data_IF_068350229832
#
_entry.id   IF_068350229832
#
_cell.length_a   1.000
_cell.length_b   1.000
_cell.length_c   1.000
_cell.angle_alpha   90.00
_cell.angle_beta   90.00
_cell.angle_gamma   90.00
#
_symmetry.space_group_name_H-M   'P 1'
#
loop_
_entity.id
_entity.type
_entity.pdbx_description
1 polymer ?
#
# COMPACT_ATOMS: atom_id res chain seq x y z
N UNK A 1 24.93 -3.77 27.39
CA UNK A 1 24.12 -2.86 25.83
C UNK A 1 24.03 -3.50 24.64
N UNK A 2 22.65 -4.18 24.50
CA UNK A 2 22.01 -4.04 23.00
C UNK A 2 22.19 -5.41 23.02
N UNK A 3 20.93 -6.32 23.34
CA UNK A 3 20.74 -7.42 22.64
C UNK A 3 19.00 -7.56 22.22
N UNK A 4 18.48 -6.41 21.29
CA UNK A 4 17.47 -6.42 21.14
C UNK A 4 17.03 -7.90 20.29
N UNK A 5 16.28 -8.62 20.37
CA UNK A 5 15.69 -9.80 19.76
C UNK A 5 15.44 -9.53 18.61
N UNK A 6 15.66 -10.45 17.30
CA UNK A 6 15.91 -10.39 15.87
C UNK A 6 14.44 -10.31 15.51
N UNK A 7 14.03 -9.22 15.00
CA UNK A 7 12.66 -8.98 14.87
C UNK A 7 13.19 -9.93 13.51
N UNK A 8 11.92 -11.07 13.20
CA UNK A 8 11.99 -11.81 12.05
C UNK A 8 11.99 -11.24 10.91
N UNK A 9 12.60 -10.98 9.99
CA UNK A 9 12.75 -9.98 8.86
C UNK A 9 12.40 -11.28 7.91
N UNK A 10 11.28 -10.95 7.61
CA UNK A 10 10.62 -11.40 6.43
C UNK A 10 11.02 -10.79 5.45
N UNK A 11 11.31 -12.33 4.43
CA UNK A 11 12.17 -11.65 3.10
C UNK A 11 11.28 -11.09 2.35
N UNK A 12 11.60 -10.06 1.48
CA UNK A 12 10.57 -9.27 0.26
C UNK A 12 10.18 -10.06 -0.19
N UNK A 13 10.99 -11.53 -0.95
CA UNK A 13 10.31 -12.16 -1.73
C UNK A 13 9.41 -13.25 -1.34
N UNK A 14 9.62 -13.34 0.12
CA UNK A 14 8.41 -14.05 0.55
C UNK A 14 6.96 -13.32 0.56
N UNK A 15 7.29 -12.09 1.00
CA UNK A 15 6.24 -11.17 0.93
C UNK A 15 5.14 -11.02 -0.56
N UNK A 16 6.83 -11.08 -1.30
CA UNK A 16 5.96 -10.86 -3.10
C UNK A 16 5.25 -12.64 -3.00
N UNK A 17 5.70 -13.25 -3.19
CA UNK A 17 5.02 -14.67 -3.11
C UNK A 17 3.97 -15.07 -2.60
N UNK A 18 4.10 -14.87 -1.47
CA UNK A 18 2.64 -15.21 -0.60
C UNK A 18 1.26 -14.06 -1.31
N UNK A 19 1.48 -12.61 -1.48
CA UNK A 19 0.79 -11.66 -2.48
C UNK A 19 0.32 -12.18 -3.28
N UNK A 20 1.19 -12.58 -4.04
CA UNK A 20 0.80 -13.11 -5.70
C UNK A 20 0.36 -14.33 -5.67
N UNK A 21 0.52 -14.67 -4.91
CA UNK A 21 -0.87 -16.44 -4.73
C UNK A 21 -2.04 -16.21 -4.15
N UNK A 22 -2.05 -15.00 -3.37
CA UNK A 22 -3.55 -14.21 -3.52
C UNK A 22 -4.45 -14.07 -4.55
N UNK A 23 -3.75 -12.53 -4.49
CA UNK A 23 -3.70 -11.67 -5.79
C UNK A 23 -3.64 -12.02 -7.48
N UNK A 24 -3.15 -12.93 -7.64
CA UNK A 24 -2.51 -13.40 -9.16
C UNK A 24 -1.95 -12.96 -9.88
N UNK A 25 -1.42 -13.64 -11.51
CA UNK A 25 -0.58 -11.98 -11.70
C UNK A 25 -0.94 -10.96 -12.27
N UNK A 26 -2.48 -10.44 -12.12
CA UNK A 26 -3.39 -8.85 -12.00
C UNK A 26 -2.67 -8.02 -11.71
N UNK A 27 -1.95 -8.30 -10.94
CA UNK A 27 -1.41 -7.46 -9.81
C UNK A 27 0.13 -7.51 -9.63
N UNK A 28 0.87 -6.18 -9.41
CA UNK A 28 1.91 -6.16 -8.92
C UNK A 28 2.05 -5.88 -7.19
N UNK A 29 3.51 -6.59 -7.04
CA UNK A 29 3.27 -6.09 -5.37
C UNK A 29 4.74 -5.18 -5.17
N UNK A 30 3.90 -4.13 -4.06
CA UNK A 30 5.45 -2.89 -3.60
C UNK A 30 5.55 -3.30 -2.51
N UNK A 31 6.17 -3.01 -1.80
CA UNK A 31 7.26 -3.18 -0.67
C UNK A 31 8.06 -1.85 -0.40
N UNK A 32 7.82 -1.45 0.39
CA UNK A 32 8.30 0.00 0.86
C UNK A 32 8.85 -0.23 2.46
N UNK A 33 10.37 0.47 2.49
CA UNK A 33 10.53 0.25 4.13
C UNK A 33 10.82 2.00 4.75
N UNK A 34 9.80 2.39 5.23
CA UNK A 34 9.57 3.70 5.99
C UNK A 34 9.89 4.05 6.95
N UNK A 35 10.68 4.95 7.22
CA UNK A 35 10.86 5.81 8.31
C UNK A 35 9.72 6.88 9.16
N UNK A 36 8.69 6.94 10.07
CA UNK A 36 8.07 7.50 10.54
C UNK A 36 8.93 8.52 11.32
N UNK A 37 9.63 9.70 11.37
CA UNK A 37 9.67 10.34 12.66
C UNK A 37 8.93 10.85 13.58
N UNK A 38 8.84 11.08 14.67
CA UNK A 38 7.92 10.86 16.06
C UNK A 38 7.00 12.20 16.15
N UNK A 39 7.17 12.95 15.59
CA UNK A 39 5.62 13.74 14.73
C UNK A 39 5.87 13.94 13.69
N UNK A 40 6.16 13.50 13.01
CA UNK A 40 6.13 13.08 11.61
C UNK A 40 4.45 12.52 11.08
N UNK A 41 3.89 12.69 10.05
CA UNK A 41 2.76 11.64 9.33
C UNK A 41 3.56 10.69 7.81
N UNK A 42 3.10 10.00 7.43
CA UNK A 42 3.32 8.97 6.54
C UNK A 42 3.26 10.45 4.82
N UNK A 43 2.30 10.99 5.02
CA UNK A 43 1.82 11.60 3.84
C UNK A 43 0.90 11.16 2.71
N UNK A 44 -0.12 10.17 3.71
CA UNK A 44 -1.08 9.56 2.87
C UNK A 44 -2.54 9.87 3.21
N UNK A 45 -3.03 9.46 2.07
CA UNK A 45 -4.80 9.22 2.57
C UNK A 45 -5.13 8.25 1.91
N UNK A 46 -6.24 7.36 2.87
CA UNK A 46 -7.01 6.09 2.64
C UNK A 46 -8.07 6.00 1.98
N UNK A 47 -8.91 5.63 1.05
CA UNK A 47 -9.78 5.47 0.51
C UNK A 47 -10.38 3.89 0.75
N UNK A 48 -11.71 3.75 1.39
CA UNK A 48 -12.20 2.32 1.11
C UNK A 48 -13.23 2.23 0.49
N UNK A 49 -12.80 1.16 -0.16
CA UNK A 49 -13.48 0.55 -1.50
C UNK A 49 -14.45 -0.73 -1.20
N UNK A 50 -15.59 -0.47 -1.45
CA UNK A 50 -16.51 -1.51 -1.23
C UNK A 50 -16.72 -2.21 -2.25
N UNK A 51 -16.79 -3.63 -1.72
CA UNK A 51 -16.81 -4.81 -2.81
C UNK A 51 -18.09 -5.55 -3.20
N UNK A 52 -18.90 -4.84 -4.02
CA UNK A 52 -20.64 -5.43 -4.17
C UNK A 52 -20.49 -6.08 -5.09
N UNK A 53 -21.29 -7.11 -4.66
CA UNK A 53 -21.29 -9.04 -5.26
C UNK A 53 -23.19 -8.52 -5.20
N UNK A 54 -23.99 -8.96 -6.32
CA UNK A 54 -25.17 -8.97 -6.44
C UNK A 54 -26.00 -7.87 -5.44
N UNK A 55 -25.69 -6.86 -6.06
CA UNK A 55 -26.01 -5.99 -5.32
C UNK A 55 -25.63 -5.70 -3.23
N UNK A 56 -25.03 -6.52 -3.12
CA UNK A 56 -24.88 -6.23 -1.54
C UNK A 56 -23.14 -6.10 -1.50
N UNK A 57 -23.11 -5.99 -0.83
CA UNK A 57 -21.54 -5.38 0.40
C UNK A 57 -21.00 -7.26 0.87
N UNK A 58 -20.11 -7.33 -0.33
CA UNK A 58 -20.16 -8.82 0.48
C UNK A 58 -18.32 -8.35 1.27
N UNK A 59 -17.68 -6.73 0.68
CA UNK A 59 -16.87 -6.62 1.87
C UNK A 59 -15.90 -5.38 1.57
N UNK A 60 -14.57 -4.92 1.49
CA UNK A 60 -14.27 -3.90 1.29
C UNK A 60 -12.39 -3.88 1.23
N UNK A 61 -11.60 -2.83 0.69
CA UNK A 61 -10.20 -2.67 0.68
C UNK A 61 -9.78 -1.12 0.61
N UNK A 62 -8.93 -1.06 1.81
CA UNK A 62 -8.36 0.45 1.26
C UNK A 62 -6.99 0.15 0.57
N UNK A 63 -7.35 1.40 -0.26
CA UNK A 63 -6.26 1.96 -1.21
C UNK A 63 -6.16 3.37 -0.76
N UNK A 64 -4.63 3.66 -1.45
CA UNK A 64 -3.67 5.00 -1.10
C UNK A 64 -5.19 6.09 -1.74
N UNK A 65 -5.47 6.86 -1.28
CA UNK A 65 -5.92 8.03 -2.26
C UNK A 65 -5.41 9.10 -2.54
N UNK A 66 -4.19 9.68 -1.64
CA UNK A 66 -3.58 10.56 -1.95
C UNK A 66 -2.16 10.45 -1.57
N UNK A 67 -1.29 10.84 -2.32
CA UNK A 67 0.22 10.68 -1.46
C UNK A 67 0.73 12.89 -2.28
N UNK A 68 1.29 12.72 -0.67
CA UNK A 68 1.56 14.40 -0.52
C UNK A 68 3.06 14.20 -0.94
N UNK A 69 3.39 14.90 -2.67
CA UNK A 69 4.66 14.85 -2.96
C UNK A 69 5.99 14.99 -1.90
N UNK A 70 5.53 16.06 -1.09
CA UNK A 70 6.56 15.90 -0.19
C UNK A 70 6.60 15.53 1.21
N UNK A 71 5.93 14.41 1.01
CA UNK A 71 5.71 13.09 2.09
C UNK A 71 6.49 12.24 2.16
N UNK A 72 6.53 11.03 3.42
CA UNK A 72 7.76 10.56 3.49
C UNK A 72 7.62 9.45 2.36
N UNK A 73 6.10 9.14 2.04
CA UNK A 73 6.00 7.99 1.42
C UNK A 73 6.08 8.65 0.08
N UNK A 74 5.65 9.61 -0.54
CA UNK A 74 5.49 10.64 -1.58
C UNK A 74 6.93 11.00 -2.28
N UNK A 75 7.64 11.15 -1.31
CA UNK A 75 9.17 11.04 -1.43
C UNK A 75 10.12 10.41 -2.20
N UNK A 76 9.82 9.07 -1.97
CA UNK A 76 10.20 7.55 -1.73
C UNK A 76 9.45 6.96 -3.89
N UNK A 77 8.14 7.67 -4.26
CA UNK A 77 7.62 7.30 -5.16
C UNK A 77 7.87 5.82 -5.87
N UNK A 78 7.36 4.75 -5.13
CA UNK A 78 7.52 3.56 -5.42
C UNK A 78 5.80 3.38 -4.99
N UNK A 79 5.01 4.19 -3.79
CA UNK A 79 3.83 3.79 -3.86
C UNK A 79 3.21 5.30 -4.88
N UNK A 80 1.97 4.19 -5.21
CA UNK A 80 1.07 5.50 -5.83
C UNK A 80 -0.56 5.27 -5.92
N UNK A 81 -1.19 6.70 -5.65
CA UNK A 81 -2.47 6.12 -5.68
C UNK A 81 -2.98 5.55 -6.24
N UNK A 82 -4.10 4.47 -5.54
CA UNK A 82 -4.73 3.41 -6.13
C UNK A 82 -4.50 2.03 -5.75
N UNK A 83 -3.03 1.94 -5.14
CA UNK A 83 -2.47 0.81 -4.42
C UNK A 83 -3.19 0.15 -3.21
N UNK A 84 -3.49 -0.30 -3.44
CA UNK A 84 -4.42 -1.65 -2.11
C UNK A 84 -3.37 -1.81 -1.16
N UNK A 85 -3.27 -1.47 0.17
CA UNK A 85 -2.92 -1.79 1.77
C UNK A 85 -3.35 -3.06 2.16
N UNK A 86 -1.86 -3.68 1.94
CA UNK A 86 -2.14 -5.58 2.44
C UNK A 86 -1.59 -5.46 3.45
N UNK A 87 -0.60 -4.95 4.13
CA UNK A 87 -0.09 -5.47 5.55
C UNK A 87 1.13 -4.55 5.63
N UNK A 88 1.38 -3.84 6.90
CA UNK A 88 2.25 -3.44 7.57
C UNK A 88 2.68 -4.12 8.53
N UNK A 89 4.47 -4.30 8.62
CA UNK A 89 4.72 -4.88 9.49
C UNK A 89 4.70 -6.53 9.19
N UNK A 90 4.39 -7.20 10.34
CA UNK A 90 4.00 -8.72 10.09
C UNK A 90 2.53 -8.42 10.35
N UNK A 91 1.63 -7.71 10.24
CA UNK A 91 0.00 -7.35 10.53
C UNK A 91 -0.58 -7.78 8.84
N UNK A 92 -1.41 -8.41 8.72
CA UNK A 92 -2.40 -7.93 7.63
C UNK A 92 -3.81 -7.21 7.61
N UNK A 93 -3.45 -6.06 7.13
CA UNK A 93 -4.57 -4.70 6.93
C UNK A 93 -5.59 -5.61 6.05
N UNK A 94 -5.58 -6.42 4.63
CA UNK A 94 -6.32 -6.49 3.72
C UNK A 94 -7.35 -7.25 4.23
N UNK A 95 -8.88 -6.71 4.10
CA UNK A 95 -9.89 -7.39 4.62
C UNK A 95 -10.20 -6.55 5.97
N UNK A 96 -9.64 -5.78 6.16
CA UNK A 96 -9.62 -5.44 7.66
C UNK A 96 -10.79 -4.30 7.19
N UNK A 97 -11.29 -3.64 8.60
CA UNK A 97 -12.18 -2.23 8.42
C UNK A 97 -11.10 -0.89 8.62
N UNK A 98 -11.88 0.33 7.29
CA UNK A 98 -11.43 1.15 6.95
C UNK A 98 -10.79 2.06 8.74
N UNK A 99 -11.67 1.63 9.39
CA UNK A 99 -11.41 2.30 10.73
C UNK A 99 -10.13 2.09 11.59
N UNK A 100 -10.36 0.58 11.20
CA UNK A 100 -9.39 -0.36 12.11
C UNK A 100 -7.64 -0.08 11.30
N UNK A 101 -7.26 0.09 9.67
CA UNK A 101 -6.37 0.31 9.26
C UNK A 101 -5.39 1.61 9.53
N UNK A 102 -6.69 2.57 9.17
CA UNK A 102 -6.71 4.09 9.90
C UNK A 102 -5.84 3.86 11.15
N UNK A 103 -6.50 3.31 12.07
CA UNK A 103 -5.72 3.62 13.38
C UNK A 103 -4.76 2.44 13.66
N UNK A 104 -4.69 1.84 13.03
CA UNK A 104 -3.26 1.05 13.18
C UNK A 104 -1.88 1.83 12.54
N UNK A 105 -1.93 2.20 11.67
CA UNK A 105 -1.17 3.00 11.00
C UNK A 105 -0.73 4.60 11.44
N UNK A 106 -1.65 5.22 12.18
CA UNK A 106 -1.43 6.09 13.24
C UNK A 106 -0.86 5.91 14.89
N UNK A 107 -1.09 4.53 14.80
CA UNK A 107 -0.21 4.32 16.28
C UNK A 107 1.33 3.66 15.96
N UNK A 108 1.77 3.22 14.72
CA UNK A 108 2.75 3.04 14.77
C UNK A 108 3.74 3.85 15.10
N UNK A 109 4.93 4.00 15.41
CA UNK A 109 6.36 4.34 15.57
C UNK A 109 6.92 4.36 15.15
N UNK A 110 8.23 5.08 14.09
CA UNK A 110 9.38 4.56 14.01
C UNK A 110 8.99 3.72 12.01
N UNK A 111 10.31 3.04 12.06
CA UNK A 111 10.03 2.39 11.41
C UNK A 111 8.90 0.96 10.84
N UNK A 112 8.53 1.60 9.63
CA UNK A 112 7.35 0.49 9.33
C UNK A 112 7.74 -0.30 7.60
N UNK A 113 7.54 -1.64 7.61
CA UNK A 113 7.36 -2.28 6.05
C UNK A 113 5.79 -2.16 5.50
N UNK A 114 5.81 -1.51 4.44
CA UNK A 114 4.53 -1.14 3.90
C UNK A 114 3.99 -2.20 2.78
N UNK A 115 3.18 -3.24 2.49
CA UNK A 115 3.15 -4.00 1.58
C UNK A 115 1.58 -4.00 0.73
N UNK A 116 1.92 -3.37 -0.47
CA UNK A 116 0.96 -2.55 -1.03
C UNK A 116 1.04 -3.69 -2.46
N UNK A 117 -0.57 -3.45 -3.09
CA UNK A 117 -1.25 -4.37 -4.74
C UNK A 117 -1.52 -2.85 -5.43
N UNK A 118 -0.70 -3.51 -6.51
CA UNK A 118 -1.22 -2.30 -7.77
C UNK A 118 -1.60 -2.76 -8.70
N UNK A 119 -2.96 -2.50 -9.70
CA UNK A 119 -3.21 -3.27 -10.71
C UNK A 119 -2.96 -3.17 -11.86
N UNK A 120 -2.70 -4.13 -12.38
CA UNK A 120 -1.33 -4.08 -13.95
C UNK A 120 -2.66 -3.11 -15.36
N UNK A 121 -3.33 -3.45 -15.33
CA UNK A 121 -4.20 -2.38 -16.19
C UNK A 121 -4.29 -0.38 -15.83
N UNK A 122 -4.52 -0.69 -14.20
CA UNK A 122 -4.34 0.63 -13.79
C UNK A 122 -2.80 1.63 -14.42
N UNK A 123 -1.68 0.49 -14.32
CA UNK A 123 -0.46 1.09 -14.61
C UNK A 123 -0.45 1.69 -16.38
N UNK A 124 -1.31 0.63 -17.49
CA UNK A 124 -1.58 1.06 -18.44
C UNK A 124 -2.39 2.23 -18.87
N UNK A 125 -3.43 2.51 -17.93
CA UNK A 125 -4.46 3.52 -18.44
C UNK A 125 -3.77 5.19 -18.07
N UNK A 126 -2.71 4.56 -16.76
CA UNK A 126 -1.83 6.19 -16.46
C UNK A 126 -0.59 5.83 -17.30
N UNK A 127 -0.05 5.15 -17.97
CA UNK A 127 0.74 5.38 -19.28
C UNK A 127 0.24 5.83 -20.28
N UNK A 128 -1.09 5.93 -20.67
CA UNK A 128 -1.70 5.75 -21.92
C UNK A 128 -1.78 7.22 -22.19
N UNK A 129 -1.58 8.59 -21.35
CA UNK A 129 -2.15 9.75 -21.05
C UNK A 129 -1.03 10.36 -21.82
N UNK A 130 0.37 10.16 -22.23
CA UNK A 130 1.70 10.34 -23.13
C UNK A 130 1.25 10.60 -24.55
N UNK A 131 0.23 9.98 -25.20
CA UNK A 131 0.25 9.67 -26.53
C UNK A 131 -0.56 10.70 -27.16
N UNK A 132 -1.15 12.27 -26.98
CA UNK A 132 -2.09 13.10 -27.34
C UNK A 132 -1.57 14.55 -27.41
N UNK A 133 -0.20 14.27 -27.25
CA UNK A 133 0.73 15.86 -27.66
C UNK A 133 1.47 15.83 -28.68
N UNK A 134 1.36 15.46 -30.14
CA UNK A 134 2.19 14.85 -31.21
C UNK A 134 1.55 14.42 -32.52
N UNK A 135 0.20 15.37 -32.32
CA UNK A 135 -0.34 15.66 -33.83
C UNK A 135 -1.08 16.41 -34.00
N UNK A 136 -0.18 17.62 -34.38
CA UNK A 136 -0.30 18.48 -36.26
C UNK A 136 -0.72 19.54 -35.24
#
# INVERSE_FOLDING_TARGET
MQNCPSLHVISEQFLRQKWLSIFGNKYDIYISDIYKPDNGCFGISLKGIANIADDREIGGFDCINILLPDGIIGKEGILKPGDIILQVNDEILFGKNHVYIVARLQAIKHQIKLVCARHKIEQLASAGHLTQAMEK
#
